data_IF_762029943673
#
_entry.id   IF_762029943673
#
_cell.length_a   1.000
_cell.length_b   1.000
_cell.length_c   1.000
_cell.angle_alpha   90.00
_cell.angle_beta   90.00
_cell.angle_gamma   90.00
#
_symmetry.space_group_name_H-M   'P 1'
#
loop_
_entity.id
_entity.type
_entity.pdbx_description
1 polymer ?
#
# COMPACT_ATOMS: atom_id res chain seq x y z
N UNK A 1 -4.35 -3.76 -23.64
CA UNK A 1 -4.81 -4.05 -22.48
C UNK A 1 -4.85 -2.23 -22.05
N UNK A 2 -5.97 -1.76 -21.55
CA UNK A 2 -5.78 0.00 -21.40
C UNK A 2 -4.58 -0.02 -20.62
N UNK A 3 -3.98 1.45 -20.52
CA UNK A 3 -3.22 1.62 -19.68
C UNK A 3 -3.42 1.88 -18.94
N UNK A 4 -2.32 1.93 -17.63
CA UNK A 4 -2.75 2.63 -16.33
C UNK A 4 -2.18 3.87 -15.98
N UNK A 5 -3.36 4.75 -16.14
CA UNK A 5 -3.53 6.07 -15.17
C UNK A 5 -4.09 6.14 -14.16
N UNK A 6 -4.16 5.37 -13.33
CA UNK A 6 -4.83 5.46 -12.51
C UNK A 6 -4.03 4.41 -11.43
N UNK A 7 -3.95 4.32 -9.76
CA UNK A 7 -3.82 3.24 -8.81
C UNK A 7 -4.78 2.11 -8.91
N UNK A 8 -5.79 2.92 -9.32
CA UNK A 8 -7.00 1.86 -8.86
C UNK A 8 -7.32 0.89 -10.53
N UNK A 9 -6.89 1.52 -11.54
CA UNK A 9 -6.83 0.65 -12.78
C UNK A 9 -6.01 -1.17 -12.39
N UNK A 10 -5.14 -0.79 -11.37
CA UNK A 10 -4.45 -2.14 -10.94
C UNK A 10 -5.05 -3.36 -10.37
N UNK A 11 -6.67 -2.95 -10.33
CA UNK A 11 -7.56 -3.66 -9.61
C UNK A 11 -8.62 -3.89 -10.56
N UNK A 12 -8.00 -3.88 -11.83
CA UNK A 12 -9.19 -4.08 -12.81
C UNK A 12 -9.48 -5.62 -13.11
N UNK A 13 -10.91 -6.08 -13.48
CA UNK A 13 -11.14 -7.13 -13.16
C UNK A 13 -10.38 -8.35 -14.62
N UNK A 14 -9.69 -7.70 -14.80
CA UNK A 14 -9.48 -8.50 -16.38
C UNK A 14 -7.77 -8.47 -15.84
N UNK A 15 -7.22 -7.89 -14.75
CA UNK A 15 -5.79 -8.57 -14.35
C UNK A 15 -5.87 -9.69 -13.43
N UNK A 16 -7.14 -10.07 -13.01
CA UNK A 16 -7.81 -11.12 -12.20
C UNK A 16 -6.86 -12.64 -13.06
N UNK A 17 -5.96 -12.87 -11.86
CA UNK A 17 -5.06 -14.44 -12.48
C UNK A 17 -4.74 -15.21 -11.38
N UNK A 18 -4.21 -16.38 -11.18
CA UNK A 18 -4.42 -17.08 -10.56
C UNK A 18 -2.83 -17.28 -9.98
N UNK A 19 -1.74 -16.02 -10.70
CA UNK A 19 -0.44 -16.01 -10.74
C UNK A 19 -0.29 -15.34 -9.60
N UNK A 20 1.15 -15.59 -8.40
CA UNK A 20 1.32 -14.66 -7.60
C UNK A 20 1.31 -13.45 -8.20
N UNK A 21 0.76 -12.36 -6.81
CA UNK A 21 1.23 -10.80 -6.82
C UNK A 21 1.65 -10.23 -5.80
N UNK A 22 1.64 -10.72 -4.55
CA UNK A 22 2.26 -10.51 -3.18
C UNK A 22 2.71 -11.36 -2.55
N UNK A 23 3.99 -11.46 -1.75
CA UNK A 23 4.26 -12.29 -0.72
C UNK A 23 4.47 -11.43 0.72
N UNK A 24 3.40 -11.81 1.63
CA UNK A 24 3.51 -11.39 2.95
C UNK A 24 5.13 -11.86 3.83
N UNK A 25 5.17 -11.33 4.63
CA UNK A 25 6.75 -11.41 5.25
C UNK A 25 6.81 -12.68 6.48
N UNK A 26 5.44 -13.12 6.17
CA UNK A 26 5.73 -15.07 6.38
C UNK A 26 5.33 -15.64 5.43
N UNK A 27 6.06 -15.43 4.11
CA UNK A 27 6.23 -16.14 2.99
C UNK A 27 4.42 -16.63 2.21
N UNK A 28 4.12 -16.29 2.98
CA UNK A 28 2.23 -16.72 2.15
C UNK A 28 2.59 -15.88 0.37
N UNK A 29 2.28 -16.34 0.00
CA UNK A 29 1.82 -15.50 -1.63
C UNK A 29 0.47 -15.66 -1.13
N UNK A 30 0.11 -14.60 -2.38
CA UNK A 30 -1.16 -13.72 -2.80
C UNK A 30 -1.15 -13.77 -3.98
N UNK A 31 -2.40 -14.40 -4.92
CA UNK A 31 -2.75 -14.54 -6.14
C UNK A 31 -3.15 -12.85 -6.23
N UNK A 32 -3.11 -12.87 -7.74
CA UNK A 32 -3.53 -11.28 -8.31
C UNK A 32 -5.31 -11.36 -7.85
N UNK A 33 -5.75 -12.28 -8.45
CA UNK A 33 -7.41 -12.46 -8.01
C UNK A 33 -7.56 -11.96 -6.41
N UNK A 34 -6.85 -12.60 -5.44
CA UNK A 34 -6.82 -13.24 -4.23
C UNK A 34 -6.35 -11.09 -3.59
N UNK A 35 -5.44 -10.74 -4.11
CA UNK A 35 -5.03 -9.27 -3.74
C UNK A 35 -5.94 -7.95 -4.43
N UNK A 36 -6.89 -8.81 -5.81
CA UNK A 36 -7.85 -7.51 -6.08
C UNK A 36 -8.84 -8.07 -5.01
N UNK A 37 -9.72 -9.17 -4.71
CA UNK A 37 -10.62 -9.21 -4.06
C UNK A 37 -10.66 -8.60 -2.64
N UNK A 38 -9.37 -8.58 -2.38
CA UNK A 38 -8.73 -8.38 -0.97
C UNK A 38 -9.06 -6.48 -0.81
N UNK A 39 -8.40 -6.12 -1.88
CA UNK A 39 -8.20 -4.63 -1.96
C UNK A 39 -9.85 -3.88 -2.28
N UNK A 40 -10.76 -4.72 -3.09
CA UNK A 40 -12.32 -4.18 -2.94
C UNK A 40 -12.78 -4.42 -1.74
N UNK A 41 -12.83 -5.66 -0.93
CA UNK A 41 -12.94 -5.43 0.50
C UNK A 41 -12.72 -4.58 1.51
N UNK A 42 -10.98 -3.58 1.26
CA UNK A 42 -10.52 -3.22 2.12
C UNK A 42 -11.23 -1.57 1.50
N UNK A 43 -11.77 -1.35 0.41
CA UNK A 43 -12.26 0.03 -0.19
C UNK A 43 -13.47 0.02 0.61
N UNK A 44 -14.38 -1.02 0.35
CA UNK A 44 -15.74 -0.54 0.95
C UNK A 44 -15.64 -0.73 2.49
N UNK A 45 -14.40 -1.50 3.32
CA UNK A 45 -14.46 -1.27 4.77
C UNK A 45 -14.35 0.19 5.07
N UNK A 46 -13.25 0.54 4.30
CA UNK A 46 -12.79 2.03 4.51
C UNK A 46 -14.16 2.81 4.32
N UNK A 47 -14.72 2.85 3.18
CA UNK A 47 -15.48 3.22 2.53
C UNK A 47 -17.33 3.52 4.43
N UNK A 48 -17.28 2.21 4.64
CA UNK A 48 -17.84 2.14 5.64
C UNK A 48 -17.37 3.08 7.00
N UNK A 49 -16.41 2.64 7.28
CA UNK A 49 -15.54 3.73 8.12
C UNK A 49 -15.40 5.31 7.56
N UNK A 50 -16.38 5.84 6.76
CA UNK A 50 -16.71 7.59 5.97
C UNK A 50 -15.38 8.07 5.12
N UNK A 51 -14.63 6.90 4.91
CA UNK A 51 -13.57 7.96 3.73
C UNK A 51 -14.51 7.60 2.30
N UNK A 52 -13.98 8.50 1.26
CA UNK A 52 -14.95 8.84 -0.06
C UNK A 52 -13.49 9.62 -0.42
N UNK A 53 -13.79 10.26 -1.61
CA UNK A 53 -13.27 10.86 -2.56
C UNK A 53 -12.94 12.20 -1.62
N UNK A 54 -11.64 12.65 -1.79
CA UNK A 54 -10.97 13.49 -1.33
C UNK A 54 -10.96 13.53 0.11
N UNK A 55 -11.32 12.35 1.04
CA UNK A 55 -10.58 12.17 2.48
C UNK A 55 -9.52 11.64 2.04
N UNK A 56 -8.75 12.03 3.64
CA UNK A 56 -7.81 11.17 4.23
C UNK A 56 -7.51 10.08 4.42
N UNK A 57 -6.87 8.81 4.42
CA UNK A 57 -6.84 7.57 4.76
C UNK A 57 -5.49 7.59 6.08
N UNK A 58 -5.67 7.37 7.00
CA UNK A 58 -3.50 7.37 7.97
C UNK A 58 -3.61 6.04 7.70
N UNK A 59 -2.74 5.15 7.16
CA UNK A 59 -2.03 4.13 7.59
C UNK A 59 -0.76 4.30 7.80
N UNK A 60 -0.49 3.02 8.88
CA UNK A 60 0.92 2.36 9.26
C UNK A 60 2.02 1.98 8.15
N UNK A 61 3.28 2.84 8.08
CA UNK A 61 4.14 3.09 6.82
C UNK A 61 4.74 1.54 6.88
N UNK A 62 4.49 0.47 8.04
CA UNK A 62 5.43 -0.40 7.43
C UNK A 62 4.89 -1.80 6.53
N UNK A 63 5.80 -2.29 5.66
CA UNK A 63 5.54 -2.45 4.88
C UNK A 63 4.71 -4.47 4.98
N UNK A 64 3.07 -4.08 4.81
CA UNK A 64 2.60 -5.72 5.03
C UNK A 64 1.05 -5.47 4.54
N UNK A 65 0.19 -6.38 4.59
CA UNK A 65 -0.65 -6.86 3.76
C UNK A 65 -1.65 -6.13 4.17
N UNK A 66 -1.74 -5.68 5.34
CA UNK A 66 -2.80 -4.72 5.46
C UNK A 66 -2.76 -3.10 5.22
N UNK A 67 -1.52 -2.99 5.66
CA UNK A 67 -1.28 -1.55 4.55
C UNK A 67 -1.05 -1.46 3.22
N UNK A 68 -0.67 -2.50 2.43
CA UNK A 68 -0.91 -2.40 1.24
C UNK A 68 -2.04 -2.82 1.08
N UNK A 69 -3.19 -3.18 1.80
CA UNK A 69 -4.39 -3.66 0.88
C UNK A 69 -5.48 -2.58 1.72
N UNK A 70 -4.72 -1.21 2.23
CA UNK A 70 -5.50 -0.06 2.95
C UNK A 70 -5.15 1.08 2.12
N UNK A 71 -3.92 1.03 1.21
CA UNK A 71 -3.60 1.94 0.40
C UNK A 71 -4.42 1.61 -1.36
N UNK A 72 -4.33 0.38 -1.37
CA UNK A 72 -5.47 0.14 -2.62
C UNK A 72 -6.48 0.48 -2.55
N UNK A 73 -7.20 -0.13 -1.65
CA UNK A 73 -8.88 0.34 -1.23
C UNK A 73 -8.79 2.03 -1.28
N UNK A 74 -8.14 2.85 -0.83
CA UNK A 74 -8.21 4.01 -0.43
C UNK A 74 -8.07 4.37 -2.00
N UNK A 75 -7.15 4.22 -2.89
CA UNK A 75 -6.90 4.48 -4.30
C UNK A 75 -7.62 4.19 -4.96
N UNK A 76 -8.35 3.09 -4.90
CA UNK A 76 -9.84 2.46 -5.41
C UNK A 76 -11.03 3.66 -5.22
N UNK A 77 -11.51 4.29 -4.13
CA UNK A 77 -12.09 4.68 -3.52
C UNK A 77 -11.79 6.47 -4.06
N UNK A 78 -10.57 7.09 -4.26
CA UNK A 78 -10.18 8.28 -4.63
C UNK A 78 -9.97 8.88 -3.47
N UNK A 79 -9.46 8.46 -2.12
CA UNK A 79 -9.48 8.93 -0.96
C UNK A 79 -7.55 9.01 -1.24
N UNK A 80 -7.15 10.17 -0.35
CA UNK A 80 -5.73 10.04 -0.44
C UNK A 80 -5.21 9.22 1.02
N UNK A 81 -3.97 8.52 0.81
CA UNK A 81 -3.15 7.92 1.94
C UNK A 81 -2.12 8.73 2.12
N UNK A 82 -2.44 8.94 3.61
CA UNK A 82 -1.02 9.42 4.28
C UNK A 82 -0.40 8.51 5.32
N UNK A 83 0.56 7.71 4.81
CA UNK A 83 1.55 6.96 5.69
C UNK A 83 2.02 7.44 7.18
N UNK A 84 2.29 6.76 8.10
CA UNK A 84 2.83 7.19 9.61
C UNK A 84 1.87 8.32 10.53
N UNK A 85 0.70 7.55 10.80
CA UNK A 85 0.22 8.57 11.78
C UNK A 85 0.14 7.78 13.10
N UNK A 86 1.65 7.36 12.78
CA UNK A 86 2.39 7.62 14.62
C UNK A 86 3.08 9.03 14.62
N UNK A 87 3.21 9.38 13.92
CA UNK A 87 3.59 10.84 13.82
C UNK A 87 2.69 11.95 14.35
N UNK A 88 1.28 11.45 14.55
CA UNK A 88 -0.20 12.23 14.93
C UNK A 88 -1.41 11.63 14.15
N UNK A 89 -2.25 11.63 14.73
CA UNK A 89 -3.58 12.12 13.76
C UNK A 89 -3.74 13.24 13.21
N UNK A 90 -3.75 13.80 11.98
CA UNK A 90 -3.50 15.08 11.65
C UNK A 90 -5.22 15.40 11.76
N UNK A 91 -5.76 16.64 11.43
CA UNK A 91 -6.67 17.47 11.50
C UNK A 91 -7.35 16.55 9.73
N UNK A 92 -8.19 16.31 9.69
CA UNK A 92 -8.72 15.81 8.45
C UNK A 92 -8.88 14.48 7.94
N UNK A 93 -7.86 13.48 8.73
CA UNK A 93 -7.81 11.83 8.90
C UNK A 93 -9.13 11.52 8.87
N UNK A 94 -9.66 10.64 8.09
CA UNK A 94 -10.86 10.19 8.22
C UNK A 94 -10.84 9.13 8.98
N UNK A 95 -9.89 8.02 8.37
CA UNK A 95 -9.57 6.82 8.97
C UNK A 95 -8.33 6.45 9.12
N UNK A 96 -8.28 6.00 10.39
CA UNK A 96 -6.78 5.25 10.81
C UNK A 96 -6.81 3.86 10.97
N UNK A 97 -6.01 3.62 9.98
CA UNK A 97 -5.51 1.85 9.78
C UNK A 97 -4.05 1.67 10.19
N UNK A 98 -3.77 1.12 11.81
CA UNK A 98 -2.97 1.32 12.33
C UNK A 98 -2.49 -0.63 13.28
N UNK A 99 -1.68 -1.10 13.30
CA UNK A 99 -1.26 -2.25 13.87
C UNK A 99 -1.90 -1.80 15.44
N UNK A 100 -2.59 -3.20 16.08
CA UNK A 100 -3.08 -3.38 17.33
C UNK A 100 -2.39 -2.59 18.62
N UNK A 101 -1.15 -3.24 18.57
CA UNK A 101 -0.29 -2.46 19.59
C UNK A 101 0.28 -0.74 19.49
N UNK A 102 0.01 -0.43 18.17
CA UNK A 102 0.18 1.36 17.98
C UNK A 102 -1.34 2.02 18.30
N UNK A 103 -2.00 1.22 18.80
CA UNK A 103 -3.81 1.50 18.71
C UNK A 103 -3.59 2.63 19.68
N UNK A 104 -3.04 1.93 20.91
CA UNK A 104 -3.41 2.96 22.08
C UNK A 104 -2.69 4.49 22.12
N UNK A 105 -1.64 4.55 21.69
CA UNK A 105 -0.95 6.37 21.83
C UNK A 105 -2.29 7.26 20.96
N UNK A 106 -2.48 6.59 20.03
CA UNK A 106 -3.49 7.26 19.09
C UNK A 106 -4.65 7.82 19.44
N UNK A 107 -4.52 9.33 19.58
CA UNK A 107 -5.99 10.35 20.56
C UNK A 107 -6.83 10.89 18.84
N UNK A 108 -7.74 10.34 18.20
CA UNK A 108 -8.14 10.50 17.33
C UNK A 108 -8.96 11.82 17.33
N UNK A 109 -9.50 12.86 16.57
CA UNK A 109 -10.55 14.02 16.75
C UNK A 109 -11.43 13.14 16.41
N UNK A 110 -12.96 13.93 16.89
CA UNK A 110 -14.12 13.29 16.74
C UNK A 110 -14.91 13.33 15.42
N UNK A 111 -14.66 12.07 14.48
CA UNK A 111 -14.96 12.17 12.99
C UNK A 111 -13.94 11.16 12.98
N UNK A 112 -12.81 11.22 13.42
CA UNK A 112 -11.31 10.06 12.49
C UNK A 112 -12.12 8.80 13.57
N UNK A 113 -12.09 7.59 12.32
CA UNK A 113 -12.70 6.43 12.54
C UNK A 113 -11.01 5.42 13.04
N UNK A 114 -11.19 5.15 13.81
CA UNK A 114 -9.82 4.00 13.80
C UNK A 114 -10.30 2.19 13.17
N UNK A 115 -9.10 1.71 13.02
CA UNK A 115 -9.53 0.26 12.60
C UNK A 115 -7.71 -0.14 13.12
N UNK A 116 -8.09 -1.61 13.71
CA UNK A 116 -6.65 -1.90 14.35
C UNK A 116 -6.50 -3.69 13.64
N UNK A 117 -5.38 -4.09 13.48
CA UNK A 117 -5.26 -5.30 12.65
C UNK A 117 -3.78 -5.38 13.49
N UNK A 118 -4.17 -6.76 13.10
CA UNK A 118 -2.72 -7.72 14.27
C UNK A 118 -3.41 -8.56 15.27
N UNK A 119 -4.92 -8.33 15.35
CA UNK A 119 -5.38 -9.09 16.49
C UNK A 119 -6.39 -8.30 17.36
N UNK A 120 -7.13 -8.42 18.36
CA UNK A 120 -8.45 -7.98 18.73
C UNK A 120 -8.50 -6.05 18.94
N UNK A 121 -9.13 -5.12 18.59
CA UNK A 121 -8.66 -3.83 19.17
C UNK A 121 -8.82 -3.57 20.77
N UNK A 122 -8.16 -2.87 21.55
CA UNK A 122 -7.88 -2.82 22.91
C UNK A 122 -9.09 -1.95 23.11
N UNK A 123 -9.80 -0.79 22.37
CA UNK A 123 -10.68 0.06 22.28
C UNK A 123 -11.91 -0.61 21.45
N UNK A 124 -13.08 -0.41 22.43
CA UNK A 124 -14.89 -1.20 21.98
C UNK A 124 -14.93 0.03 21.06
N UNK A 125 -14.61 0.98 20.10
CA UNK A 125 -14.83 1.87 19.37
C UNK A 125 -13.88 1.76 18.22
N UNK A 126 -12.77 0.86 18.32
CA UNK A 126 -12.12 0.73 17.11
C UNK A 126 -12.23 -0.57 16.21
N UNK A 127 -12.66 -0.28 15.01
CA UNK A 127 -12.96 -1.68 14.67
C UNK A 127 -11.76 -2.54 13.79
N UNK A 128 -12.02 -3.77 14.14
CA UNK A 128 -10.98 -4.93 13.86
C UNK A 128 -11.18 -5.13 12.72
N UNK A 129 -10.25 -4.47 11.80
CA UNK A 129 -9.61 -4.78 10.67
C UNK A 129 -10.14 -5.44 9.88
N UNK A 130 -9.53 -7.02 10.28
CA UNK A 130 -9.59 -8.30 9.72
C UNK A 130 -10.86 -8.42 9.91
N UNK A 131 -11.57 -8.67 10.68
CA UNK A 131 -13.19 -9.33 10.93
C UNK A 131 -13.91 -8.53 9.67
N UNK A 132 -13.54 -7.49 9.79
CA UNK A 132 -14.61 -6.84 8.47
C UNK A 132 -14.18 -7.14 7.40
N UNK A 133 -13.14 -7.00 7.04
CA UNK A 133 -12.73 -7.54 5.75
C UNK A 133 -13.06 -9.11 5.37
N UNK A 134 -13.18 -9.68 6.59
CA UNK A 134 -13.77 -11.15 6.34
C UNK A 134 -14.81 -10.95 5.69
N UNK A 135 -15.77 -10.43 6.30
CA UNK A 135 -17.51 -10.40 6.34
C UNK A 135 -17.49 -9.53 5.17
N UNK A 136 -17.03 -9.02 4.24
CA UNK A 136 -16.99 -7.84 3.41
C UNK A 136 -17.29 -8.51 2.54
N UNK A 137 -18.12 -7.76 1.42
CA UNK A 137 -18.58 -8.04 -0.02
C UNK A 137 -17.40 -7.60 -1.13
N UNK A 138 -16.99 -8.59 -2.11
CA UNK A 138 -15.79 -7.62 -2.78
C UNK A 138 -16.78 -7.02 -4.08
N UNK A 139 -17.17 -6.25 -3.44
CA UNK A 139 -17.71 -5.65 -4.75
C UNK A 139 -17.16 -4.09 -5.14
N UNK A 140 -17.18 -3.95 -6.50
CA UNK A 140 -15.89 -2.67 -6.77
C UNK A 140 -16.78 -1.70 -6.34
N UNK A 141 -16.21 -0.88 -5.53
CA UNK A 141 -16.94 0.40 -4.96
C UNK A 141 -17.01 1.95 -6.11
N UNK A 142 -18.25 1.90 -6.09
CA UNK A 142 -18.14 3.37 -6.80
C UNK A 142 -17.64 4.54 -6.80
N UNK A 143 -16.54 4.55 -7.59
CA UNK A 143 -15.57 6.12 -7.58
C UNK A 143 -15.03 6.71 -8.79
N UNK A 144 -14.79 7.41 -9.57
CA UNK A 144 -14.29 8.00 -10.18
C UNK A 144 -12.77 8.67 -9.69
N UNK A 145 -11.61 8.17 -10.17
CA UNK A 145 -10.77 8.49 -10.15
C UNK A 145 -10.13 9.55 -11.15
N UNK A 146 -9.90 10.62 -11.16
CA UNK A 146 -8.68 11.14 -12.06
C UNK A 146 -7.44 10.80 -12.02
N UNK A 147 -6.80 10.92 -12.80
CA UNK A 147 -5.38 11.01 -12.79
C UNK A 147 -4.17 12.20 -12.30
N UNK A 148 -5.03 13.27 -12.37
CA UNK A 148 -4.81 14.58 -11.37
C UNK A 148 -5.06 14.59 -9.87
N UNK A 149 -6.35 13.58 -9.22
CA UNK A 149 -6.60 13.53 -7.72
C UNK A 149 -5.61 13.00 -6.97
N UNK A 150 -5.07 13.45 -5.91
CA UNK A 150 -4.20 13.56 -5.11
C UNK A 150 -4.31 11.76 -4.36
N UNK A 151 -3.42 10.77 -4.69
CA UNK A 151 -3.79 9.65 -3.84
C UNK A 151 -2.15 9.28 -2.67
N UNK A 152 -1.29 9.86 -2.32
CA UNK A 152 -0.56 10.02 -1.27
C UNK A 152 -0.46 11.57 -1.05
N UNK A 153 -0.13 11.29 0.44
CA UNK A 153 0.01 13.00 1.16
C UNK A 153 1.19 12.88 1.92
N UNK A 154 2.06 13.96 2.17
CA UNK A 154 3.26 14.04 2.78
C UNK A 154 3.29 15.26 3.26
N UNK A 155 4.88 15.31 4.24
CA UNK A 155 4.62 16.59 4.63
C UNK A 155 4.95 17.96 3.74
N UNK A 156 5.58 17.02 2.61
CA UNK A 156 6.48 18.44 2.03
C UNK A 156 5.02 18.52 0.65
N UNK A 157 3.90 18.00 0.72
CA UNK A 157 2.66 17.85 -0.44
C UNK A 157 1.70 17.31 -0.71
N UNK A 158 1.33 16.84 -1.72
CA UNK A 158 0.23 15.51 -2.24
C UNK A 158 1.21 14.98 -3.87
N UNK A 159 1.33 13.87 -3.79
CA UNK A 159 1.13 12.82 -5.14
C UNK A 159 -0.04 12.66 -5.95
N UNK A 160 -0.17 13.56 -6.99
CA UNK A 160 -1.55 12.58 -7.99
C UNK A 160 -1.32 11.31 -8.70
N UNK A 161 -2.55 10.30 -8.72
CA UNK A 161 -2.06 9.08 -9.28
C UNK A 161 -1.25 9.05 -10.79
N UNK A 162 -1.76 9.76 -11.85
CA UNK A 162 -0.92 9.76 -12.64
C UNK A 162 0.49 9.84 -12.50
N UNK A 163 1.03 11.06 -11.87
CA UNK A 163 2.55 10.79 -11.16
C UNK A 163 3.07 9.39 -10.48
N UNK A 164 2.54 9.20 -9.63
CA UNK A 164 3.05 7.75 -9.00
C UNK A 164 2.69 6.95 -10.19
N UNK A 165 1.63 6.48 -10.52
CA UNK A 165 2.44 5.70 -11.93
C UNK A 165 3.08 5.81 -13.18
N UNK A 166 3.40 7.17 -13.77
CA UNK A 166 4.46 7.35 -14.36
C UNK A 166 5.99 7.59 -13.62
N UNK A 167 5.84 7.66 -12.51
CA UNK A 167 6.99 7.18 -11.90
C UNK A 167 7.74 5.80 -11.92
N UNK A 168 6.37 4.67 -11.25
CA UNK A 168 6.38 3.81 -11.27
C UNK A 168 6.58 2.91 -12.79
N UNK A 169 5.91 3.43 -13.82
CA UNK A 169 6.31 2.14 -15.46
C UNK A 169 7.81 3.02 -15.77
N UNK A 170 8.68 4.28 -15.23
CA UNK A 170 9.53 4.68 -15.96
C UNK A 170 10.55 3.71 -15.26
N UNK A 171 10.58 3.30 -13.80
CA UNK A 171 10.89 2.45 -12.47
C UNK A 171 11.12 1.27 -13.05
N UNK A 172 9.68 0.44 -13.92
CA UNK A 172 9.88 -0.64 -13.92
C UNK A 172 10.80 -1.02 -15.63
N UNK A 173 10.48 0.20 -16.60
CA UNK A 173 11.03 -0.10 -17.80
C UNK A 173 12.71 -0.07 -17.18
N UNK A 174 13.07 0.80 -16.50
CA UNK A 174 14.78 1.16 -16.11
C UNK A 174 15.19 0.30 -15.49
N UNK A 175 14.76 -0.35 -14.85
CA UNK A 175 15.36 -1.39 -14.12
C UNK A 175 14.46 -3.64 -14.63
N UNK A 176 13.95 -2.71 -15.73
CA UNK A 176 13.53 -4.18 -16.54
C UNK A 176 12.77 -5.09 -15.82
N UNK A 177 11.39 -4.51 -14.84
CA UNK A 177 10.46 -5.18 -13.76
C UNK A 177 9.54 -5.76 -14.58
N UNK A 178 9.30 -6.74 -15.00
CA UNK A 178 8.24 -7.49 -16.13
C UNK A 178 7.61 -8.64 -15.12
N UNK A 179 6.95 -9.27 -15.62
CA UNK A 179 5.92 -10.55 -15.28
C UNK A 179 6.54 -11.32 -14.70
N UNK A 180 6.71 -11.68 -13.40
CA UNK A 180 6.84 -12.43 -12.21
C UNK A 180 7.86 -11.75 -11.59
N UNK A 181 8.70 -10.73 -11.75
CA UNK A 181 9.98 -10.03 -11.39
C UNK A 181 9.21 -9.91 -9.70
N UNK A 182 10.56 -10.43 -8.98
CA UNK A 182 9.68 -10.44 -7.51
C UNK A 182 10.82 -8.74 -6.86
N UNK A 183 9.85 -7.77 -6.71
CA UNK A 183 10.40 -6.94 -5.66
C UNK A 183 10.44 -7.16 -4.74
N UNK A 184 11.16 -6.83 -3.58
CA UNK A 184 11.31 -6.70 -2.00
C UNK A 184 11.83 -5.41 -1.57
N UNK A 185 10.37 -5.35 -1.06
CA UNK A 185 10.28 -3.70 -0.14
C UNK A 185 10.67 -3.98 1.18
N UNK A 186 12.19 -3.14 1.39
CA UNK A 186 12.64 -3.20 2.23
C UNK A 186 13.27 -1.98 2.94
N UNK A 187 11.92 -0.72 3.10
CA UNK A 187 11.76 0.18 3.38
C UNK A 187 10.21 0.64 3.93
N UNK A 188 10.19 1.47 4.41
CA UNK A 188 8.83 2.19 4.83
C UNK A 188 8.09 2.47 3.59
N UNK A 189 6.62 2.43 3.65
CA UNK A 189 6.28 2.90 2.72
C UNK A 189 5.79 4.72 2.98
N UNK A 190 6.25 5.34 4.00
CA UNK A 190 6.74 6.64 3.84
C UNK A 190 7.15 7.72 3.10
N UNK A 191 7.65 6.90 2.10
CA UNK A 191 8.22 7.50 0.69
C UNK A 191 7.32 7.09 -0.25
N UNK A 192 6.65 8.31 -0.92
CA UNK A 192 5.92 7.76 -2.46
C UNK A 192 7.00 7.03 -3.21
N UNK A 193 8.25 7.42 -3.07
CA UNK A 193 9.13 6.51 -3.90
C UNK A 193 9.07 4.84 -3.84
N UNK A 194 8.97 4.81 -2.80
CA UNK A 194 9.32 3.44 -2.17
C UNK A 194 7.74 2.66 -2.90
N UNK A 195 7.13 3.38 -2.68
CA UNK A 195 5.16 3.00 -3.10
C UNK A 195 5.40 2.82 -4.75
N UNK A 196 5.66 3.56 -5.32
CA UNK A 196 5.85 3.57 -7.12
C UNK A 196 6.64 2.86 -7.45
N UNK A 197 7.83 2.23 -6.99
CA UNK A 197 8.98 1.09 -7.13
C UNK A 197 8.76 -0.18 -6.33
N UNK A 198 7.84 -0.30 -5.34
CA UNK A 198 8.10 -1.44 -4.65
C UNK A 198 6.33 -2.47 -4.75
N UNK A 199 5.36 -0.89 -4.40
CA UNK A 199 4.12 -2.01 -5.08
C UNK A 199 3.56 -1.79 -6.53
N UNK A 200 3.73 -0.21 -6.82
CA UNK A 200 3.32 -0.10 -8.09
C UNK A 200 3.54 -0.53 -9.28
N UNK A 201 4.91 -0.35 -9.11
CA UNK A 201 5.73 -0.71 -10.37
C UNK A 201 5.70 -2.64 -10.81
N UNK A 202 5.95 -3.81 -10.02
CA UNK A 202 5.73 -4.85 -10.04
C UNK A 202 4.10 -5.11 -10.52
N UNK A 203 3.29 -4.37 -9.84
CA UNK A 203 1.95 -4.79 -9.87
C UNK A 203 1.27 -4.40 -11.41
N UNK A 204 1.88 -2.97 -11.68
CA UNK A 204 1.59 -2.55 -13.41
C UNK A 204 2.05 -3.82 -14.14
N UNK A 205 3.36 -4.50 -14.44
CA UNK A 205 3.81 -5.16 -15.32
C UNK A 205 3.60 -6.97 -14.73
N UNK A 206 2.75 -7.02 -14.00
CA UNK A 206 2.51 -8.62 -13.95
C UNK A 206 3.83 -9.30 -12.62
N UNK A 207 4.01 -8.49 -12.23
CA UNK A 207 5.49 -8.60 -11.24
C UNK A 207 4.77 -8.93 -9.74
N UNK A 208 5.83 -9.09 -8.84
CA UNK A 208 4.97 -9.69 -7.41
C UNK A 208 5.66 -8.69 -6.76
N UNK A 209 5.05 -8.71 -6.07
CA UNK A 209 5.17 -7.41 -4.62
C UNK A 209 5.80 -8.74 -3.23
N UNK A 210 7.28 -8.33 -3.03
CA UNK A 210 7.40 -8.74 -1.86
C UNK A 210 7.37 -7.99 -0.58
N UNK A 211 6.63 -8.49 0.26
CA UNK A 211 6.95 -7.70 1.58
C UNK A 211 8.27 -8.02 2.36
N UNK A 212 8.78 -7.51 2.79
CA UNK A 212 9.96 -7.99 4.00
C UNK A 212 9.52 -7.38 5.20
N UNK A 213 9.82 -8.15 6.75
CA UNK A 213 9.79 -7.48 7.68
C UNK A 213 10.75 -6.83 8.19
N UNK A 214 10.93 -6.29 9.58
CA UNK A 214 11.59 -5.10 9.60
C UNK A 214 13.27 -5.80 10.03
N UNK A 215 14.30 -5.54 9.27
CA UNK A 215 15.67 -5.84 8.70
C UNK A 215 16.17 -6.56 9.96
N UNK A 216 15.79 -5.98 11.23
CA UNK A 216 15.99 -6.92 12.59
C UNK A 216 15.53 -8.49 12.94
N UNK A 217 14.98 -8.68 11.77
CA UNK A 217 13.88 -10.02 12.13
C UNK A 217 14.55 -11.36 10.73
N UNK A 218 15.55 -10.98 10.55
CA UNK A 218 16.34 -11.75 9.51
C UNK A 218 16.22 -13.11 10.39
N UNK A 219 15.52 -13.65 10.35
CA UNK A 219 15.46 -15.34 9.76
C UNK A 219 15.80 -16.06 8.68
N UNK A 220 16.09 -17.62 8.57
CA UNK A 220 16.45 -17.82 7.63
C UNK A 220 15.38 -18.11 6.91
N UNK A 221 13.82 -17.86 6.55
CA UNK A 221 12.94 -18.04 6.22
C UNK A 221 12.39 -16.94 5.62
N UNK A 222 12.93 -15.38 5.46
CA UNK A 222 12.59 -14.39 4.82
C UNK A 222 12.37 -14.02 3.28
N UNK A 223 11.65 -13.93 3.36
CA UNK A 223 10.88 -14.06 1.59
C UNK A 223 12.28 -13.09 0.78
N UNK A 224 12.38 -13.66 -0.33
CA UNK A 224 13.59 -13.06 -1.02
C UNK A 224 12.69 -12.83 -2.23
N UNK A 225 13.22 -11.64 -3.25
CA UNK A 225 13.49 -11.70 -5.04
C UNK A 225 14.72 -11.12 -5.83
N UNK A 226 14.44 -10.47 -6.80
CA UNK A 226 15.34 -10.85 -7.40
C UNK A 226 15.71 -9.08 -7.41
N UNK A 227 14.86 -8.14 -7.21
CA UNK A 227 15.08 -6.76 -6.79
C UNK A 227 14.41 -6.56 -5.44
N UNK A 228 15.71 -5.60 -4.83
CA UNK A 228 15.13 -4.74 -3.62
C UNK A 228 15.07 -3.40 -3.83
N UNK A 229 13.70 -3.16 -3.01
CA UNK A 229 13.81 -1.55 -2.81
C UNK A 229 13.92 -0.87 -1.42
N UNK A 230 14.91 0.09 -1.51
CA UNK A 230 15.73 0.28 0.02
C UNK A 230 15.63 1.95 0.17
N UNK A 231 16.09 2.41 1.49
CA UNK A 231 16.31 4.21 1.89
C UNK A 231 17.67 3.95 2.25
N UNK A 232 18.23 3.54 2.31
CA UNK A 232 19.55 3.01 2.98
C UNK A 232 20.68 3.15 2.14
N UNK A 233 21.32 4.12 1.45
CA UNK A 233 22.55 3.84 0.51
C UNK A 233 23.53 2.91 0.53
N UNK A 234 23.75 2.59 1.74
CA UNK A 234 24.80 1.35 2.34
C UNK A 234 24.28 0.18 2.58
N UNK A 235 22.98 -0.10 2.68
CA UNK A 235 21.89 -1.64 2.68
C UNK A 235 22.77 -2.19 1.65
N UNK A 236 23.20 -3.54 2.19
CA UNK A 236 23.52 -4.75 1.26
C UNK A 236 22.43 -6.09 1.30
N UNK A 237 21.18 -5.82 0.95
CA UNK A 237 20.30 -6.55 0.71
C UNK A 237 20.59 -7.92 0.22
N UNK A 238 20.15 -8.82 0.34
CA UNK A 238 20.72 -10.34 -0.28
C UNK A 238 19.99 -10.43 -1.99
N UNK A 239 19.48 -9.54 -2.06
CA UNK A 239 18.73 -9.34 -3.54
C UNK A 239 20.17 -9.25 -4.38
N UNK A 240 19.68 -9.91 -5.96
CA UNK A 240 20.94 -9.37 -6.87
C UNK A 240 21.14 -7.67 -7.23
N UNK A 241 19.75 -6.96 -7.21
CA UNK A 241 20.04 -5.78 -7.52
C UNK A 241 18.84 -4.84 -6.53
N UNK A 242 19.39 -3.87 -6.24
CA UNK A 242 18.63 -2.64 -5.79
C UNK A 242 18.17 -1.29 -6.11
N UNK A 243 17.47 -1.10 -5.68
CA UNK A 243 16.82 0.57 -6.01
C UNK A 243 16.44 1.40 -4.69
N UNK A 244 17.21 2.17 -4.76
CA UNK A 244 17.41 3.29 -3.92
C UNK A 244 16.52 4.41 -4.04
N UNK A 245 15.87 3.97 -2.81
CA UNK A 245 14.63 4.95 -3.28
C UNK A 245 15.21 6.92 -3.04
N UNK A 246 16.04 7.02 -2.39
CA UNK A 246 17.12 8.17 -2.70
C UNK A 246 17.57 8.69 -3.93
N UNK A 247 17.95 8.06 -5.17
CA UNK A 247 18.15 7.92 -6.39
C UNK A 247 16.89 8.33 -7.58
N UNK A 248 15.97 7.91 -6.77
CA UNK A 248 14.26 8.24 -7.70
C UNK A 248 13.95 9.54 -7.81
N UNK A 249 13.62 10.57 -8.66
CA UNK A 249 13.25 11.85 -8.69
C UNK A 249 11.96 12.15 -7.63
N UNK A 250 11.84 13.45 -6.98
CA UNK A 250 10.99 13.60 -6.13
C UNK A 250 9.47 13.67 -6.90
N UNK A 251 8.32 13.30 -6.27
CA UNK A 251 7.11 13.18 -7.03
C UNK A 251 6.21 14.29 -6.46
N UNK A 252 6.97 14.86 -5.10
CA UNK A 252 5.98 15.49 -4.36
C UNK A 252 6.40 16.58 -5.70
N UNK A 253 5.29 17.79 -5.76
CA UNK A 253 5.48 19.06 -6.86
C UNK A 253 4.88 19.98 -6.39
#
# INVERSE_FOLDING_TARGET
>A
VAGIEVVGDLLGRDRRSRDPALVTPDGRERTAHDLITNAYKAANVLRYLGAREGSTVAVDPAPGLHATLAFLGAAGLGATVRFDPAAGVAAGDRVVVTPVDRERPLDPDPGTNLAAFGGPPERPETTHWEQELWSENPATPPATVSPSDPVLRTDDGTVPHGRLVDAAETTATDRGIDAGTRVVVRTTFADPRAIAAGVVAPLARGGVVVLAGPAEETAASEPRGDLAVVDDPDADPPEPARIDVATLPSLVG
#
